data_IF_430633349679
#
_entry.id   IF_430633349679
#
_cell.length_a   1.000
_cell.length_b   1.000
_cell.length_c   1.000
_cell.angle_alpha   90.00
_cell.angle_beta   90.00
_cell.angle_gamma   90.00
#
_symmetry.space_group_name_H-M   'P 1'
#
loop_
_entity.id
_entity.type
_entity.pdbx_description
1 polymer ?
#
# COMPACT_ATOMS: atom_id res chain seq x y z
N UNK A 1 45.61 86.20 -12.87
CA UNK A 1 44.65 85.59 -14.23
C UNK A 1 43.25 84.46 -13.19
N UNK A 2 43.58 83.88 -11.96
CA UNK A 2 42.62 83.35 -11.61
C UNK A 2 41.17 84.10 -11.41
N UNK A 3 41.40 84.75 -10.37
CA UNK A 3 40.34 85.94 -10.00
C UNK A 3 39.25 86.38 -10.75
N UNK A 4 39.72 86.51 -12.42
CA UNK A 4 39.33 87.03 -13.45
C UNK A 4 38.85 86.00 -14.18
N UNK A 5 38.98 84.85 -13.99
CA UNK A 5 38.45 83.76 -14.61
C UNK A 5 37.30 83.50 -13.45
N UNK A 6 36.99 83.30 -12.12
CA UNK A 6 36.25 82.92 -11.27
C UNK A 6 35.18 84.18 -11.27
N UNK A 7 35.16 85.00 -11.36
CA UNK A 7 34.37 85.96 -11.48
C UNK A 7 33.73 86.08 -12.89
N UNK A 8 34.22 85.80 -14.32
CA UNK A 8 33.14 85.35 -15.10
C UNK A 8 32.77 84.13 -15.25
N UNK A 9 32.98 83.17 -14.57
CA UNK A 9 31.94 82.49 -14.57
C UNK A 9 30.49 82.70 -13.52
N UNK A 10 30.77 83.42 -12.87
CA UNK A 10 29.95 83.70 -11.65
C UNK A 10 28.60 84.47 -12.75
N UNK A 11 29.20 85.26 -13.73
CA UNK A 11 27.77 85.62 -14.42
C UNK A 11 27.51 85.20 -15.61
N UNK A 12 27.92 84.14 -15.92
CA UNK A 12 27.94 83.40 -17.57
C UNK A 12 26.24 82.77 -16.82
N UNK A 13 25.33 82.66 -17.86
CA UNK A 13 23.97 82.01 -16.92
C UNK A 13 24.19 80.49 -18.04
N UNK A 14 25.51 80.29 -18.70
CA UNK A 14 25.57 78.85 -18.80
C UNK A 14 26.31 78.30 -17.78
N UNK A 15 26.85 78.51 -16.81
CA UNK A 15 27.76 78.03 -15.92
C UNK A 15 26.60 77.38 -14.52
N UNK A 16 25.64 78.21 -14.96
CA UNK A 16 24.22 77.42 -14.12
C UNK A 16 23.99 75.90 -14.64
N UNK A 17 24.19 75.79 -15.49
CA UNK A 17 23.90 74.26 -15.77
C UNK A 17 24.95 73.31 -15.24
N UNK A 18 26.40 73.64 -14.92
CA UNK A 18 27.13 73.04 -14.61
C UNK A 18 27.42 72.79 -13.18
N UNK A 19 27.01 74.17 -12.52
CA UNK A 19 26.56 73.84 -10.86
C UNK A 19 25.30 72.93 -10.37
N UNK A 20 24.20 73.29 -11.41
CA UNK A 20 23.40 72.40 -11.11
C UNK A 20 23.93 70.83 -11.26
N UNK A 21 24.45 70.38 -12.74
CA UNK A 21 24.84 69.17 -12.75
C UNK A 21 26.36 68.67 -11.71
N UNK A 22 26.97 69.67 -11.26
CA UNK A 22 27.90 69.07 -10.12
C UNK A 22 27.24 68.62 -8.61
N UNK A 23 26.03 69.83 -8.51
CA UNK A 23 25.19 69.31 -7.50
C UNK A 23 24.02 67.87 -7.27
N UNK A 24 23.52 67.85 -8.35
CA UNK A 24 23.01 66.44 -9.03
C UNK A 24 23.71 65.70 -8.78
N UNK A 25 25.00 65.61 -9.27
CA UNK A 25 25.56 64.26 -9.52
C UNK A 25 25.94 63.61 -7.93
N UNK A 26 26.21 64.65 -7.14
CA UNK A 26 25.99 63.66 -5.88
C UNK A 26 25.17 63.20 -5.72
N UNK A 27 24.03 63.12 -5.30
CA UNK A 27 22.88 62.40 -4.83
C UNK A 27 22.90 61.29 -5.93
N UNK A 28 22.91 61.63 -7.39
CA UNK A 28 22.78 60.37 -8.55
C UNK A 28 23.59 59.42 -8.30
N UNK A 29 24.98 59.57 -8.01
CA UNK A 29 25.68 58.80 -7.48
C UNK A 29 25.36 58.09 -6.17
N UNK A 30 25.14 58.61 -5.12
CA UNK A 30 24.43 57.74 -3.67
C UNK A 30 23.43 56.97 -4.56
N UNK A 31 22.56 57.56 -4.95
CA UNK A 31 20.88 56.49 -5.46
C UNK A 31 21.63 55.26 -6.30
N UNK A 32 22.50 55.68 -7.24
CA UNK A 32 23.20 54.35 -7.77
C UNK A 32 23.83 53.60 -7.42
N UNK A 33 24.90 53.81 -6.25
CA UNK A 33 25.50 53.52 -5.44
C UNK A 33 24.62 52.52 -4.47
N UNK A 34 24.18 53.11 -4.21
CA UNK A 34 22.73 52.29 -3.05
C UNK A 34 22.24 51.35 -3.91
N UNK A 35 21.19 51.68 -5.00
CA UNK A 35 20.51 50.47 -6.17
C UNK A 35 21.54 49.12 -6.13
N UNK A 36 22.75 49.58 -6.72
CA UNK A 36 23.47 48.38 -6.62
C UNK A 36 23.97 47.64 -5.76
N UNK A 37 24.48 47.89 -4.67
CA UNK A 37 24.68 47.04 -3.36
C UNK A 37 23.31 46.52 -2.73
N UNK A 38 21.89 46.93 -2.74
CA UNK A 38 20.74 46.84 -2.54
C UNK A 38 20.71 45.43 -3.46
N UNK A 39 20.65 45.57 -4.62
CA UNK A 39 20.77 44.51 -5.84
C UNK A 39 21.16 43.62 -5.54
N UNK A 40 22.81 43.59 -5.34
CA UNK A 40 23.16 42.64 -4.74
C UNK A 40 23.58 41.73 -4.07
N UNK A 41 23.14 42.40 -2.47
CA UNK A 41 22.58 41.77 -1.50
C UNK A 41 21.55 40.65 -1.87
N UNK A 42 20.07 41.62 -2.30
CA UNK A 42 18.92 40.67 -3.17
C UNK A 42 19.48 39.33 -3.88
N UNK A 43 20.05 39.35 -4.77
CA UNK A 43 21.05 38.34 -5.36
C UNK A 43 21.44 37.09 -4.50
N UNK A 44 22.34 37.85 -3.70
CA UNK A 44 23.04 36.44 -2.69
C UNK A 44 21.61 36.35 -1.76
N UNK A 45 20.67 37.30 -1.42
CA UNK A 45 19.56 36.28 -0.86
C UNK A 45 19.12 35.24 -1.34
N UNK A 46 18.91 35.60 -2.72
CA UNK A 46 18.21 34.41 -3.70
C UNK A 46 18.86 32.99 -3.83
N UNK A 47 20.50 33.72 -3.82
CA UNK A 47 21.44 32.06 -4.30
C UNK A 47 21.33 31.64 -2.50
N UNK A 48 21.48 32.16 -1.33
CA UNK A 48 21.26 31.68 0.05
C UNK A 48 19.71 30.63 0.21
N UNK A 49 18.99 31.39 -0.34
CA UNK A 49 17.58 30.63 -0.31
C UNK A 49 17.27 29.09 -1.04
N UNK A 50 18.03 29.46 -1.69
CA UNK A 50 18.56 27.97 -2.72
C UNK A 50 19.24 27.04 -2.30
N UNK A 51 20.27 27.66 -1.49
CA UNK A 51 21.12 26.44 -0.92
C UNK A 51 20.32 26.01 0.58
N UNK A 52 19.41 27.07 1.15
CA UNK A 52 18.65 26.77 2.19
C UNK A 52 17.11 25.61 1.70
N UNK A 53 17.32 26.02 0.84
CA UNK A 53 15.93 25.07 0.22
C UNK A 53 16.57 23.57 -0.61
N UNK A 54 17.62 23.75 -1.22
CA UNK A 54 18.62 22.74 -1.64
C UNK A 54 19.28 21.15 0.31
N UNK A 55 19.42 22.47 1.02
CA UNK A 55 19.75 22.09 2.63
C UNK A 55 18.19 21.02 2.73
N UNK A 56 17.58 21.43 3.59
CA UNK A 56 16.13 21.08 3.51
C UNK A 56 15.35 19.98 2.79
N UNK A 57 15.79 19.61 1.20
CA UNK A 57 15.41 18.79 0.75
C UNK A 57 15.80 18.07 0.92
N UNK A 58 17.51 17.91 1.18
CA UNK A 58 18.20 16.63 1.51
C UNK A 58 18.19 16.34 2.52
N UNK A 59 17.56 17.39 3.87
CA UNK A 59 17.30 16.01 4.96
C UNK A 59 16.14 15.58 4.71
N UNK A 60 15.28 15.55 4.23
CA UNK A 60 14.06 14.79 4.08
C UNK A 60 13.86 13.83 2.80
N UNK A 61 15.32 13.83 2.18
CA UNK A 61 15.43 12.12 1.20
C UNK A 61 15.16 10.41 2.04
N UNK A 62 14.45 10.11 1.85
CA UNK A 62 13.99 8.71 1.97
C UNK A 62 15.13 8.26 2.45
N UNK A 63 16.42 7.69 2.96
CA UNK A 63 17.13 7.70 3.93
C UNK A 63 17.57 8.51 4.96
N UNK A 64 17.06 10.19 5.15
CA UNK A 64 17.18 11.11 6.40
C UNK A 64 15.69 10.73 6.99
N UNK A 65 14.72 10.40 6.18
CA UNK A 65 13.42 9.90 6.74
C UNK A 65 13.04 9.02 7.75
N UNK A 66 14.31 8.12 7.23
CA UNK A 66 14.23 6.77 8.28
C UNK A 66 15.33 6.98 9.59
N UNK A 67 15.96 7.94 9.23
CA UNK A 67 17.24 8.20 10.52
C UNK A 67 16.95 9.06 11.73
N UNK A 68 16.82 7.88 12.74
CA UNK A 68 16.29 8.45 14.20
C UNK A 68 17.10 9.38 14.77
N UNK A 69 18.46 8.63 14.46
CA UNK A 69 19.47 10.31 15.05
C UNK A 69 19.06 11.53 14.20
N UNK A 70 18.07 12.40 14.90
CA UNK A 70 18.01 14.07 14.56
C UNK A 70 19.81 14.60 14.22
N UNK A 71 20.49 14.58 15.22
CA UNK A 71 22.05 15.39 14.92
C UNK A 71 22.65 14.78 13.09
N UNK A 72 22.67 13.58 12.99
CA UNK A 72 22.92 13.17 11.41
C UNK A 72 22.11 13.94 10.76
N UNK A 73 20.89 14.08 11.15
CA UNK A 73 19.89 15.16 9.54
C UNK A 73 20.47 16.21 9.81
N UNK A 74 20.43 16.60 10.70
CA UNK A 74 20.90 18.38 10.88
C UNK A 74 22.42 18.39 10.14
N UNK A 75 23.14 17.66 10.82
CA UNK A 75 24.59 17.83 10.14
C UNK A 75 24.16 18.14 8.59
N UNK A 76 23.66 16.50 7.79
CA UNK A 76 23.76 16.67 6.29
C UNK A 76 22.60 18.14 6.13
N UNK A 77 22.33 18.46 6.21
CA UNK A 77 21.45 19.78 5.91
C UNK A 77 22.33 20.55 6.12
N UNK A 78 23.23 20.83 6.98
CA UNK A 78 24.29 21.75 7.53
C UNK A 78 25.06 21.75 6.43
N UNK A 79 25.88 20.36 6.22
CA UNK A 79 26.82 20.29 5.25
C UNK A 79 26.21 20.50 3.54
N UNK A 80 25.15 20.41 3.60
CA UNK A 80 24.68 20.79 1.98
C UNK A 80 24.35 22.30 1.82
N UNK A 81 23.85 23.04 2.86
CA UNK A 81 23.65 24.57 3.15
C UNK A 81 24.95 25.21 2.90
N UNK A 82 26.45 24.42 3.88
CA UNK A 82 27.52 25.16 3.11
C UNK A 82 28.43 25.14 2.09
N UNK A 83 27.94 24.13 1.25
CA UNK A 83 28.56 23.47 0.35
C UNK A 83 28.14 24.52 -1.07
N UNK A 84 26.84 25.06 -0.61
CA UNK A 84 26.22 26.06 -1.74
C UNK A 84 25.94 27.51 -0.91
N UNK A 85 26.62 27.98 -0.13
CA UNK A 85 26.56 29.00 0.76
C UNK A 85 27.81 29.79 0.59
N UNK A 86 28.97 29.15 0.21
CA UNK A 86 29.97 29.58 -0.01
C UNK A 86 29.77 30.69 -1.30
N UNK A 87 29.43 31.87 -0.83
CA UNK A 87 29.36 33.03 -1.97
C UNK A 87 30.87 34.21 -1.73
N UNK A 88 30.74 34.35 -3.00
CA UNK A 88 32.28 35.87 -2.94
C UNK A 88 31.33 37.18 -2.36
N UNK A 89 32.07 38.11 -1.86
CA UNK A 89 31.19 38.97 -1.21
C UNK A 89 29.70 39.29 0.27
N UNK A 90 30.26 37.92 0.64
CA UNK A 90 29.85 37.78 2.27
C UNK A 90 31.03 37.69 2.91
N UNK A 91 30.41 38.53 4.05
CA UNK A 91 32.11 38.71 5.19
C UNK A 91 32.08 37.21 5.69
N UNK A 92 31.56 36.13 6.03
CA UNK A 92 31.82 34.57 5.91
C UNK A 92 30.72 33.94 5.25
N UNK A 93 30.97 32.41 5.11
CA UNK A 93 30.18 31.49 4.90
C UNK A 93 29.06 31.19 6.15
N UNK A 94 27.71 31.90 5.56
CA UNK A 94 26.61 31.66 6.96
C UNK A 94 26.17 30.38 7.63
N UNK A 95 26.42 30.32 8.85
CA UNK A 95 26.16 28.81 10.15
C UNK A 95 24.39 28.97 9.83
N UNK A 96 24.06 27.80 9.46
CA UNK A 96 22.27 27.70 8.86
C UNK A 96 21.91 27.10 10.42
N UNK A 97 20.76 27.69 10.66
CA UNK A 97 19.87 27.13 12.22
C UNK A 97 18.95 25.98 11.36
N UNK A 98 19.58 24.85 11.86
CA UNK A 98 18.15 23.86 11.47
C UNK A 98 17.81 23.21 12.30
N UNK A 99 16.13 23.20 12.11
CA UNK A 99 15.04 22.49 12.98
C UNK A 99 14.71 21.32 12.83
N UNK A 100 14.43 20.32 13.05
CA UNK A 100 13.98 19.12 12.77
C UNK A 100 12.58 18.53 13.52
N UNK A 101 11.65 18.58 12.97
CA UNK A 101 10.46 18.25 13.89
C UNK A 101 9.73 17.17 13.07
N UNK A 102 9.31 15.68 14.16
CA UNK A 102 9.04 14.89 13.30
C UNK A 102 7.79 14.73 14.14
N UNK A 103 6.48 14.00 13.59
CA UNK A 103 5.18 14.07 13.69
C UNK A 103 4.41 13.14 13.24
N UNK A 104 4.65 11.88 13.48
CA UNK A 104 4.26 10.47 13.37
C UNK A 104 5.44 10.12 12.36
N UNK A 105 4.78 9.35 10.97
CA UNK A 105 5.77 9.38 9.59
C UNK A 105 6.54 10.34 9.17
N UNK A 106 5.83 12.08 9.15
CA UNK A 106 6.36 13.07 8.48
C UNK A 106 7.81 13.97 9.56
N UNK A 107 8.32 14.57 8.56
CA UNK A 107 9.39 14.80 9.10
C UNK A 107 9.34 16.46 8.39
N UNK A 108 9.31 17.11 8.84
CA UNK A 108 9.86 18.50 8.86
C UNK A 108 11.35 19.53 9.25
N UNK A 109 11.75 20.10 8.13
CA UNK A 109 12.86 20.26 8.20
C UNK A 109 12.95 21.75 8.14
N UNK A 110 13.09 22.95 8.68
CA UNK A 110 13.62 24.02 8.65
C UNK A 110 14.97 24.80 8.58
N UNK A 111 15.64 24.95 7.43
CA UNK A 111 16.28 25.96 7.59
C UNK A 111 16.70 27.24 7.69
N UNK A 112 16.99 27.87 8.50
CA UNK A 112 17.32 29.15 8.38
C UNK A 112 18.53 30.08 8.59
N UNK A 113 19.00 31.16 7.84
CA UNK A 113 19.95 31.36 7.79
C UNK A 113 19.92 33.03 8.04
N UNK A 114 21.52 33.69 8.28
CA UNK A 114 21.50 34.98 8.62
C UNK A 114 22.87 35.56 7.81
N UNK A 115 22.53 36.55 7.07
CA UNK A 115 24.36 36.98 6.57
C UNK A 115 24.65 37.96 6.26
N UNK A 116 25.67 38.58 6.03
CA UNK A 116 26.16 40.01 5.70
C UNK A 116 27.09 40.35 4.40
N UNK A 117 25.87 40.37 3.72
CA UNK A 117 26.56 40.93 2.22
C UNK A 117 27.33 41.94 2.00
N UNK A 118 28.80 41.99 1.66
CA UNK A 118 30.03 42.92 1.70
C UNK A 118 28.96 44.36 0.68
N UNK A 119 29.49 45.18 0.91
CA UNK A 119 29.20 46.85 0.14
C UNK A 119 30.01 47.19 -0.31
N UNK A 120 30.11 47.50 -1.52
CA UNK A 120 30.43 47.71 -2.76
C UNK A 120 31.23 49.15 -2.82
N UNK A 121 29.93 50.31 -2.29
CA UNK A 121 30.27 51.77 -1.74
C UNK A 121 29.43 52.24 -0.53
N UNK A 122 30.29 51.28 0.42
CA UNK A 122 30.13 51.26 1.82
C UNK A 122 30.19 52.83 2.13
N UNK A 123 31.31 53.62 1.64
CA UNK A 123 31.04 55.19 1.66
C UNK A 123 29.95 55.66 1.76
N UNK A 124 29.04 55.89 0.76
CA UNK A 124 27.67 56.14 0.01
C UNK A 124 26.65 55.74 0.99
N UNK A 125 26.80 54.78 1.77
CA UNK A 125 25.76 53.94 2.76
C UNK A 125 25.85 54.59 3.94
N UNK A 126 27.06 54.45 4.38
CA UNK A 126 27.92 54.89 6.00
C UNK A 126 27.57 53.13 6.40
N UNK A 127 27.42 52.26 5.91
CA UNK A 127 27.60 50.72 5.85
C UNK A 127 27.99 49.85 5.67
N UNK A 128 29.33 48.90 6.41
CA UNK A 128 30.15 48.08 5.56
C UNK A 128 29.31 46.90 4.92
N UNK A 129 27.88 46.24 5.08
CA UNK A 129 27.80 45.14 4.96
C UNK A 129 26.24 45.51 4.83
N UNK A 130 25.30 44.68 4.47
CA UNK A 130 24.16 44.47 4.35
C UNK A 130 23.49 43.54 5.00
N UNK A 131 22.49 43.37 5.95
CA UNK A 131 22.15 41.97 6.27
C UNK A 131 21.04 41.36 5.52
N UNK A 132 21.17 40.37 4.63
CA UNK A 132 20.37 39.24 4.75
C UNK A 132 20.29 37.90 5.02
N UNK A 133 18.51 38.09 5.38
CA UNK A 133 18.32 36.87 5.81
C UNK A 133 16.82 35.84 5.15
N UNK A 134 16.84 34.47 5.12
CA UNK A 134 15.52 34.09 4.65
C UNK A 134 15.76 32.13 5.32
N UNK A 135 14.83 31.95 5.04
CA UNK A 135 14.22 30.29 5.75
C UNK A 135 13.62 29.55 4.35
N UNK A 136 14.12 28.22 4.44
CA UNK A 136 13.34 27.41 3.89
C UNK A 136 12.63 25.97 4.35
N UNK A 137 11.84 25.53 4.22
CA UNK A 137 10.69 24.57 4.98
C UNK A 137 10.66 23.12 3.85
N UNK A 138 11.05 21.78 4.16
CA UNK A 138 10.77 20.77 3.62
C UNK A 138 10.34 19.70 4.30
N UNK A 139 8.70 19.43 4.01
CA UNK A 139 8.54 18.34 4.61
C UNK A 139 8.18 16.92 3.50
N UNK A 140 8.37 16.02 3.91
CA UNK A 140 8.11 14.48 3.96
C UNK A 140 7.79 13.88 4.74
N UNK A 141 6.77 12.33 4.25
CA UNK A 141 6.37 11.33 5.07
C UNK A 141 7.13 10.12 4.92
N UNK A 142 8.07 9.17 5.11
CA UNK A 142 7.90 7.90 4.96
C UNK A 142 6.90 6.78 5.05
N UNK A 143 7.46 6.24 4.09
CA UNK A 143 6.60 4.42 4.16
C UNK A 143 6.42 3.97 5.46
N UNK A 144 5.49 3.58 6.40
CA UNK A 144 5.13 3.11 7.36
C UNK A 144 6.06 1.63 7.35
N UNK A 145 6.67 0.72 8.33
CA UNK A 145 6.63 -0.18 8.65
C UNK A 145 5.13 -1.39 8.24
N UNK A 146 5.20 -2.42 7.74
CA UNK A 146 3.97 -3.33 7.86
C UNK A 146 3.91 -4.47 8.02
N UNK A 147 2.98 -5.36 8.63
CA UNK A 147 2.67 -6.62 8.98
C UNK A 147 1.30 -7.11 8.13
N UNK A 148 1.75 -7.74 7.02
CA UNK A 148 1.03 -8.32 6.40
C UNK A 148 0.29 -9.13 6.47
N UNK A 149 -1.12 -10.08 6.59
CA UNK A 149 -1.70 -11.21 6.96
C UNK A 149 -2.93 -11.98 6.03
N UNK A 150 -2.16 -12.76 4.99
CA UNK A 150 -2.70 -13.29 4.19
C UNK A 150 -3.60 -14.09 4.82
N UNK A 151 -4.87 -14.18 4.72
CA UNK A 151 -5.95 -15.03 5.23
C UNK A 151 -6.26 -15.51 3.70
N UNK A 152 -6.10 -16.95 3.22
CA UNK A 152 -6.72 -17.25 1.91
C UNK A 152 -7.39 -18.56 2.42
N UNK A 153 -9.03 -18.21 1.13
CA UNK A 153 -10.40 -19.03 1.33
C UNK A 153 -9.30 -20.54 0.98
N UNK A 154 -9.74 -22.00 1.67
CA UNK A 154 -9.39 -22.77 0.45
C UNK A 154 -10.32 -24.00 0.76
N UNK A 155 -11.62 -23.21 1.21
CA UNK A 155 -12.73 -24.27 1.27
C UNK A 155 -13.17 -24.65 -0.72
N UNK A 156 -14.28 -25.80 -0.33
CA UNK A 156 -14.63 -26.51 -1.63
C UNK A 156 -14.51 -25.69 -2.94
N UNK A 157 -15.26 -24.25 -2.68
CA UNK A 157 -15.87 -23.54 -3.45
C UNK A 157 -14.44 -22.95 -4.36
N UNK A 158 -13.39 -23.05 -3.84
CA UNK A 158 -11.71 -22.58 -4.38
C UNK A 158 -11.93 -23.70 -5.73
N UNK A 159 -12.05 -24.62 -5.03
CA UNK A 159 -12.31 -26.48 -6.45
C UNK A 159 -12.56 -26.04 -7.43
N UNK A 160 -12.97 -24.49 -7.91
CA UNK A 160 -13.73 -24.88 -9.72
C UNK A 160 -12.44 -24.13 -10.46
N UNK A 161 -13.00 -24.58 -11.21
CA UNK A 161 -12.21 -24.60 -12.79
C UNK A 161 -11.76 -23.13 -12.66
N UNK A 162 -10.50 -22.24 -13.05
CA UNK A 162 -10.34 -20.49 -12.84
C UNK A 162 -10.40 -20.36 -14.05
N UNK A 163 -11.31 -20.65 -15.74
CA UNK A 163 -11.92 -20.50 -16.66
C UNK A 163 -12.84 -21.17 -16.97
N UNK A 164 -13.62 -20.47 -17.76
CA UNK A 164 -14.89 -21.29 -18.77
C UNK A 164 -14.08 -22.38 -19.13
N UNK A 165 -12.85 -22.22 -19.94
CA UNK A 165 -12.68 -23.20 -20.72
C UNK A 165 -12.13 -24.66 -19.21
N UNK A 166 -11.27 -24.15 -18.35
CA UNK A 166 -11.35 -25.56 -16.83
C UNK A 166 -12.64 -25.63 -16.63
N UNK A 167 -13.89 -24.98 -16.36
CA UNK A 167 -14.64 -25.58 -16.00
C UNK A 167 -15.33 -26.61 -17.26
N UNK A 168 -15.72 -25.83 -18.59
CA UNK A 168 -16.05 -27.12 -19.11
C UNK A 168 -15.18 -28.23 -19.44
N UNK A 169 -14.01 -28.40 -19.00
CA UNK A 169 -13.01 -29.45 -19.39
C UNK A 169 -13.20 -29.88 -18.44
N UNK A 170 -13.53 -29.53 -17.05
CA UNK A 170 -13.70 -30.32 -16.14
C UNK A 170 -14.82 -30.86 -15.80
N UNK A 171 -15.96 -30.31 -16.33
CA UNK A 171 -17.05 -31.43 -16.83
C UNK A 171 -17.07 -32.37 -17.60
N UNK A 172 -16.55 -32.03 -18.49
CA UNK A 172 -16.00 -33.26 -19.58
C UNK A 172 -15.25 -34.36 -18.76
N UNK A 173 -14.07 -34.01 -17.99
CA UNK A 173 -13.11 -34.98 -17.00
C UNK A 173 -13.65 -36.04 -16.63
N UNK A 174 -14.92 -35.47 -15.79
CA UNK A 174 -15.48 -35.97 -14.57
C UNK A 174 -16.75 -36.50 -15.18
N UNK A 175 -16.96 -36.57 -16.55
CA UNK A 175 -18.29 -37.18 -16.78
C UNK A 175 -18.42 -39.23 -16.55
N UNK A 176 -17.31 -39.62 -16.25
CA UNK A 176 -17.20 -41.10 -16.17
C UNK A 176 -16.79 -41.14 -14.95
N UNK A 177 -17.19 -40.41 -13.88
CA UNK A 177 -17.40 -40.88 -12.19
C UNK A 177 -18.42 -41.04 -11.83
N UNK A 178 -18.82 -41.22 -10.85
CA UNK A 178 -19.93 -41.90 -9.58
C UNK A 178 -21.35 -40.70 -10.19
N UNK A 179 -21.84 -40.83 -9.88
CA UNK A 179 -23.36 -39.69 -10.04
C UNK A 179 -22.90 -38.89 -9.33
N UNK A 180 -22.39 -38.74 -8.14
CA UNK A 180 -22.77 -37.69 -6.98
C UNK A 180 -21.17 -36.52 -7.60
N UNK A 181 -20.45 -37.40 -8.29
CA UNK A 181 -19.57 -36.51 -9.03
C UNK A 181 -18.99 -36.26 -10.18
N UNK A 182 -20.30 -36.75 -10.99
CA UNK A 182 -20.26 -36.25 -12.34
C UNK A 182 -20.79 -35.14 -12.88
N UNK A 183 -20.27 -35.08 -13.82
CA UNK A 183 -20.31 -33.69 -14.88
C UNK A 183 -20.24 -32.61 -13.62
N UNK A 184 -19.25 -32.54 -13.08
CA UNK A 184 -19.02 -31.53 -11.88
C UNK A 184 -17.97 -30.29 -12.22
N UNK A 185 -18.01 -29.19 -12.14
CA UNK A 185 -17.25 -27.54 -12.54
C UNK A 185 -16.34 -28.19 -11.24
N UNK A 186 -16.34 -28.62 -10.10
CA UNK A 186 -15.78 -28.67 -8.82
C UNK A 186 -14.77 -29.85 -9.03
N UNK A 187 -13.16 -29.47 -8.53
CA UNK A 187 -12.35 -30.80 -8.19
C UNK A 187 -12.34 -30.26 -6.76
N UNK A 188 -13.40 -31.61 -6.52
CA UNK A 188 -13.55 -31.90 -4.85
C UNK A 188 -12.45 -32.59 -3.87
N UNK A 189 -11.71 -32.34 -3.36
CA UNK A 189 -10.79 -33.07 -2.45
C UNK A 189 -11.48 -34.27 -1.56
N UNK A 190 -11.15 -35.29 -2.17
CA UNK A 190 -12.08 -36.29 -0.74
C UNK A 190 -10.71 -36.87 0.10
N UNK A 191 -11.58 -36.81 1.08
CA UNK A 191 -10.51 -37.62 2.50
C UNK A 191 -10.24 -38.69 2.24
N UNK A 192 -10.92 -39.52 1.32
CA UNK A 192 -10.04 -41.13 1.17
C UNK A 192 -9.38 -41.50 -0.01
N UNK A 193 -8.19 -41.95 0.98
CA UNK A 193 -6.76 -42.12 0.11
C UNK A 193 -6.64 -43.19 -1.08
N UNK A 194 -7.86 -44.11 -1.38
CA UNK A 194 -8.02 -44.35 -2.42
C UNK A 194 -8.38 -44.15 -3.89
N UNK A 195 -9.35 -42.56 -3.14
CA UNK A 195 -9.80 -41.91 -4.17
C UNK A 195 -9.26 -40.74 -4.40
N UNK A 196 -7.63 -40.71 -4.12
CA UNK A 196 -6.60 -39.84 -4.30
C UNK A 196 -5.65 -40.12 -4.82
N UNK A 197 -5.73 -41.53 -5.19
CA UNK A 197 -4.84 -42.59 -6.37
C UNK A 197 -5.10 -42.13 -8.02
N UNK A 198 -4.27 -41.54 -8.81
CA UNK A 198 -4.80 -41.46 -10.13
C UNK A 198 -4.97 -42.70 -10.72
N UNK A 199 -4.55 -44.27 -10.23
CA UNK A 199 -4.91 -45.27 -10.89
C UNK A 199 -6.52 -45.88 -10.39
N UNK A 200 -6.93 -45.38 -9.73
CA UNK A 200 -8.28 -45.70 -8.65
C UNK A 200 -9.44 -45.88 -9.61
N UNK A 201 -10.27 -46.63 -9.94
CA UNK A 201 -11.67 -46.29 -10.56
C UNK A 201 -12.48 -45.65 -10.12
N UNK A 202 -12.29 -45.00 -9.06
CA UNK A 202 -13.04 -43.81 -7.98
C UNK A 202 -12.25 -42.95 -7.84
N UNK A 203 -11.79 -42.43 -8.25
CA UNK A 203 -10.50 -41.21 -7.80
C UNK A 203 -11.53 -40.17 -7.88
N UNK A 204 -10.82 -38.77 -6.67
CA UNK A 204 -11.92 -37.86 -6.81
C UNK A 204 -11.34 -36.64 -7.80
N UNK A 205 -12.75 -35.97 -7.95
CA UNK A 205 -12.14 -34.82 -8.67
C UNK A 205 -11.18 -34.18 -8.59
N UNK A 206 -10.35 -34.13 -7.87
CA UNK A 206 -8.64 -33.10 -8.05
C UNK A 206 -7.88 -33.72 -8.58
N UNK A 207 -7.92 -35.27 -7.78
CA UNK A 207 -7.12 -35.90 -8.82
C UNK A 207 -7.71 -35.94 -10.52
N UNK A 208 -9.04 -36.02 -10.69
CA UNK A 208 -8.97 -35.74 -12.16
C UNK A 208 -8.65 -34.67 -12.80
N UNK A 209 -8.83 -33.32 -11.88
CA UNK A 209 -8.19 -32.26 -12.41
C UNK A 209 -6.50 -32.44 -12.81
N UNK A 210 -5.53 -32.94 -11.64
CA UNK A 210 -4.16 -32.71 -11.94
C UNK A 210 -4.30 -33.44 -13.06
N UNK A 211 -4.56 -34.91 -13.28
CA UNK A 211 -4.53 -35.39 -14.32
C UNK A 211 -4.34 -34.65 -15.64
N UNK A 212 -5.67 -34.52 -15.82
CA UNK A 212 -6.13 -33.55 -17.33
C UNK A 212 -5.20 -32.19 -17.71
N UNK A 213 -4.61 -31.46 -15.95
CA UNK A 213 -3.96 -30.17 -16.50
C UNK A 213 -4.87 -29.12 -16.51
N UNK A 214 -6.11 -29.45 -15.10
CA UNK A 214 -7.06 -27.93 -15.13
C UNK A 214 -6.38 -27.13 -13.67
N UNK A 215 -6.63 -26.34 -14.20
CA UNK A 215 -6.14 -24.98 -13.07
C UNK A 215 -7.27 -24.59 -12.50
N UNK A 216 -7.02 -24.79 -11.34
CA UNK A 216 -7.91 -24.46 -10.40
C UNK A 216 -7.98 -22.98 -9.68
N UNK A 217 -9.04 -22.20 -9.01
CA UNK A 217 -8.81 -20.69 -8.32
C UNK A 217 -8.02 -20.75 -7.47
N UNK A 218 -7.85 -21.46 -6.76
CA UNK A 218 -7.15 -22.66 -5.76
C UNK A 218 -5.17 -21.93 -6.24
N UNK A 219 -5.04 -22.60 -7.03
CA UNK A 219 -3.64 -22.43 -8.03
C UNK A 219 -3.36 -20.61 -8.29
N UNK A 220 -4.17 -20.09 -8.71
CA UNK A 220 -4.63 -18.64 -9.87
C UNK A 220 -3.86 -17.91 -8.14
N UNK A 221 -4.93 -18.67 -6.92
CA UNK A 221 -4.29 -17.44 -5.54
C UNK A 221 -2.86 -18.09 -5.04
N UNK A 222 -2.63 -18.87 -5.12
CA UNK A 222 -1.31 -19.63 -4.76
C UNK A 222 -0.03 -19.37 -5.30
N UNK A 223 -0.81 -18.76 -6.76
CA UNK A 223 0.67 -18.34 -7.69
C UNK A 223 0.92 -16.78 -7.69
N UNK A 224 -0.28 -15.97 -7.24
CA UNK A 224 -0.50 -14.88 -6.83
C UNK A 224 0.15 -14.25 -6.14
N UNK A 225 0.17 -15.27 -4.42
CA UNK A 225 0.81 -15.15 -2.93
C UNK A 225 2.05 -15.32 -3.24
N UNK A 226 2.67 -15.72 -4.39
CA UNK A 226 4.06 -16.63 -4.67
C UNK A 226 4.91 -15.36 -5.40
N UNK A 227 4.26 -14.64 -6.18
CA UNK A 227 4.61 -13.47 -6.56
C UNK A 227 4.69 -12.23 -6.00
N UNK A 228 4.41 -12.01 -5.45
CA UNK A 228 4.14 -11.02 -4.26
C UNK A 228 5.08 -11.45 -3.23
N UNK A 229 5.30 -12.71 -2.57
CA UNK A 229 6.40 -12.88 -1.67
C UNK A 229 7.83 -13.09 -2.54
N UNK A 230 7.72 -13.63 -3.03
CA UNK A 230 9.30 -14.62 -3.97
C UNK A 230 9.57 -14.04 -5.44
N UNK A 231 8.43 -13.94 -5.89
CA UNK A 231 8.75 -13.32 -7.03
C UNK A 231 8.65 -14.64 -8.65
N UNK A 232 8.52 -14.68 -9.70
CA UNK A 232 9.99 -13.20 -10.38
C UNK A 232 9.24 -11.92 -10.42
N UNK A 233 9.81 -10.81 -10.02
CA UNK A 233 9.63 -9.74 -9.87
C UNK A 233 10.28 -8.60 -10.49
N UNK A 234 10.48 -7.97 -11.55
CA UNK A 234 11.23 -7.09 -12.16
C UNK A 234 11.35 -5.91 -11.09
N UNK A 235 12.26 -5.81 -10.31
CA UNK A 235 12.16 -4.20 -9.06
C UNK A 235 12.84 -3.32 -9.88
N UNK A 236 12.54 -1.86 -10.00
CA UNK A 236 13.29 -0.70 -10.58
C UNK A 236 14.79 -0.50 -10.12
N UNK A 237 14.58 -0.72 -8.71
CA UNK A 237 16.18 -0.81 -7.88
C UNK A 237 16.77 -1.70 -7.63
N UNK A 238 18.14 -1.54 -8.73
CA UNK A 238 18.84 -2.49 -8.55
C UNK A 238 19.39 -2.97 -7.92
N UNK A 239 19.92 -4.71 -7.99
CA UNK A 239 20.24 -5.31 -6.77
C UNK A 239 19.14 -5.83 -5.82
N UNK A 240 18.02 -5.64 -6.37
CA UNK A 240 16.90 -5.93 -5.30
C UNK A 240 16.19 -7.40 -6.07
N UNK A 241 15.78 -8.38 -5.76
CA UNK A 241 15.40 -9.53 -5.99
C UNK A 241 14.84 -10.23 -5.30
N UNK A 242 13.69 -10.92 -5.82
CA UNK A 242 12.55 -11.77 -5.39
C UNK A 242 10.99 -11.48 -5.37
N UNK A 243 9.80 -10.81 -4.35
CA UNK A 243 8.70 -10.76 -5.14
C UNK A 243 8.78 -9.01 -4.92
N UNK A 244 6.91 -8.96 -5.02
CA UNK A 244 6.98 -7.41 -4.96
C UNK A 244 6.84 -6.94 -3.65
N UNK A 245 7.03 -7.11 -2.81
CA UNK A 245 6.76 -7.07 -1.36
C UNK A 245 8.84 -6.50 -0.53
N UNK A 246 9.45 -7.27 -1.37
CA UNK A 246 10.61 -6.50 -1.30
C UNK A 246 11.41 -5.58 -2.10
N UNK A 247 10.67 -6.00 -3.66
CA UNK A 247 10.76 -4.45 -4.16
C UNK A 247 10.76 -3.43 -3.73
N UNK A 248 8.88 -3.00 -2.98
CA UNK A 248 8.50 -2.28 -2.48
C UNK A 248 8.86 -1.73 -1.05
N UNK A 249 9.47 -2.95 -0.29
CA UNK A 249 10.36 -2.60 0.55
C UNK A 249 11.06 -1.69 0.83
N UNK A 250 12.24 -2.16 -0.18
CA UNK A 250 13.36 -1.69 -0.70
C UNK A 250 13.36 0.06 -1.05
N UNK A 251 12.29 0.23 -2.16
CA UNK A 251 11.75 1.49 -2.58
C UNK A 251 11.23 2.38 -1.66
N UNK A 252 10.80 1.68 -1.09
CA UNK A 252 10.56 2.70 0.57
C UNK A 252 11.16 2.49 1.74
N UNK A 253 12.26 2.52 1.33
CA UNK A 253 13.32 2.15 2.66
C UNK A 253 12.47 1.81 4.27
N UNK A 254 11.64 0.61 4.31
CA UNK A 254 11.26 0.24 5.07
C UNK A 254 10.67 -1.16 5.30
N UNK A 255 10.66 -2.04 6.38
CA UNK A 255 10.20 -3.08 6.66
C UNK A 255 8.57 -3.81 6.42
N UNK A 256 8.84 -4.70 5.71
CA UNK A 256 7.47 -5.65 5.40
C UNK A 256 7.61 -7.17 6.23
N UNK A 257 6.61 -7.62 7.18
CA UNK A 257 6.70 -8.92 7.19
C UNK A 257 5.31 -9.49 6.75
N UNK A 258 5.32 -10.83 6.91
CA UNK A 258 4.19 -11.73 6.00
C UNK A 258 3.65 -12.42 6.43
N UNK A 259 2.27 -12.85 6.92
CA UNK A 259 1.81 -14.04 7.65
C UNK A 259 1.25 -14.80 6.83
N UNK A 260 0.66 -15.90 6.43
CA UNK A 260 -0.51 -16.88 5.40
C UNK A 260 -0.98 -18.11 6.28
N UNK A 261 -1.96 -17.56 6.28
CA UNK A 261 -3.34 -17.96 7.00
C UNK A 261 -4.35 -18.54 5.57
N UNK A 262 -4.64 -19.51 6.22
CA UNK A 262 -5.78 -20.30 5.45
C UNK A 262 -7.20 -20.27 6.30
N UNK A 263 -7.95 -20.05 5.76
CA UNK A 263 -10.03 -20.62 6.34
C UNK A 263 -10.17 -22.01 5.54
N UNK A 264 -11.53 -22.61 6.06
CA UNK A 264 -12.21 -23.74 5.56
C UNK A 264 -13.58 -23.33 6.89
N UNK A 265 -13.53 -24.44 7.57
CA UNK A 265 -14.37 -24.55 8.57
C UNK A 265 -13.87 -23.73 10.38
N UNK A 266 -12.29 -23.73 9.64
CA UNK A 266 -11.44 -23.36 10.61
C UNK A 266 -10.53 -22.39 9.87
N UNK A 267 -10.00 -21.16 11.00
CA UNK A 267 -8.57 -20.79 10.56
C UNK A 267 -7.02 -22.27 11.32
N UNK A 268 -6.57 -22.07 10.13
CA UNK A 268 -5.23 -23.36 9.76
C UNK A 268 -4.24 -22.22 9.46
N UNK A 269 -3.33 -21.92 9.85
CA UNK A 269 -1.80 -21.45 10.01
C UNK A 269 -0.63 -22.25 9.06
N UNK A 270 -0.71 -21.40 8.45
CA UNK A 270 0.59 -21.95 7.25
C UNK A 270 2.06 -21.69 7.56
N UNK A 271 2.17 -19.89 7.82
CA UNK A 271 3.58 -19.25 8.47
C UNK A 271 2.76 -18.55 9.25
N UNK A 272 3.29 -18.10 10.19
CA UNK A 272 3.31 -16.82 11.32
C UNK A 272 4.32 -16.12 10.92
N UNK A 273 4.45 -14.63 11.41
CA UNK A 273 4.99 -13.22 10.68
C UNK A 273 6.38 -13.78 10.98
N UNK A 274 6.86 -13.65 9.29
CA UNK A 274 8.18 -13.36 9.52
C UNK A 274 8.45 -12.47 7.75
N UNK A 275 9.35 -12.80 7.43
CA UNK A 275 9.95 -12.02 6.09
C UNK A 275 9.33 -12.17 5.04
N UNK A 276 8.97 -11.63 3.89
CA UNK A 276 8.30 -12.11 2.77
C UNK A 276 9.06 -13.71 1.92
N UNK A 277 10.19 -13.31 2.15
CA UNK A 277 10.43 -14.67 1.57
C UNK A 277 10.90 -16.03 2.21
N UNK A 278 10.80 -15.73 3.23
CA UNK A 278 10.76 -16.97 4.27
C UNK A 278 9.14 -17.57 4.43
N UNK A 279 8.67 -16.60 4.05
CA UNK A 279 6.78 -16.78 4.34
C UNK A 279 6.36 -17.36 2.99
N UNK A 280 7.08 -16.68 1.95
CA UNK A 280 7.24 -17.48 0.44
C UNK A 280 7.38 -18.90 0.05
N UNK A 281 8.39 -19.61 1.08
CA UNK A 281 8.77 -21.00 1.22
C UNK A 281 7.97 -22.08 1.75
N UNK A 282 6.29 -21.82 2.29
CA UNK A 282 5.48 -22.26 2.97
C UNK A 282 4.75 -22.17 1.80
N UNK A 283 4.46 -21.45 0.91
CA UNK A 283 3.37 -21.22 -0.18
C UNK A 283 3.00 -22.99 -0.30
N UNK A 284 3.48 -23.89 -0.38
CA UNK A 284 3.65 -25.03 -1.16
C UNK A 284 2.81 -26.14 -0.26
N UNK A 285 2.36 -25.10 0.63
CA UNK A 285 1.63 -25.89 2.21
C UNK A 285 0.07 -25.58 2.27
N UNK A 286 -0.42 -24.42 1.27
CA UNK A 286 -2.02 -23.86 0.80
C UNK A 286 -2.10 -25.36 -0.17
N UNK A 287 -3.11 -25.81 0.44
CA UNK A 287 -4.18 -26.86 -0.04
C UNK A 287 -5.69 -26.73 0.29
N UNK A 288 -6.43 -27.30 -0.79
CA UNK A 288 -7.76 -27.11 -1.13
C UNK A 288 -7.74 -28.34 0.61
N UNK A 289 -9.87 -27.79 0.82
CA UNK A 289 -10.01 -28.26 2.50
C UNK A 289 -10.02 -29.52 1.80
N UNK A 290 -9.86 -31.57 1.91
CA UNK A 290 -11.23 -31.97 1.71
C UNK A 290 -12.31 -32.34 2.58
N UNK A 291 -12.92 -33.00 1.39
CA UNK A 291 -13.94 -33.32 2.19
C UNK A 291 -14.78 -35.01 1.99
N UNK A 292 -15.72 -35.37 2.88
CA UNK A 292 -15.95 -36.07 2.95
C UNK A 292 -16.59 -37.27 1.78
N UNK A 293 -17.92 -36.33 1.08
CA UNK A 293 -18.42 -36.77 -0.06
C UNK A 293 -18.45 -35.37 -0.91
N UNK A 294 -18.11 -35.61 -2.29
CA UNK A 294 -18.85 -34.49 -2.90
C UNK A 294 -20.17 -34.75 -3.18
N UNK A 295 -20.90 -33.17 -3.13
CA UNK A 295 -22.15 -33.16 -3.27
C UNK A 295 -23.29 -33.49 -2.46
N UNK A 296 -22.76 -34.30 -1.17
CA UNK A 296 -23.40 -34.30 -0.26
C UNK A 296 -24.42 -34.02 0.42
N UNK A 297 -24.98 -32.57 0.00
CA UNK A 297 -26.24 -31.99 -0.05
C UNK A 297 -27.12 -32.97 -1.05
N UNK A 298 -26.54 -33.04 -2.09
CA UNK A 298 -27.43 -33.77 -3.17
C UNK A 298 -27.86 -34.88 -2.50
N UNK A 299 -27.19 -35.71 -2.07
CA UNK A 299 -27.39 -37.15 -1.78
C UNK A 299 -27.64 -37.63 -0.30
N UNK A 300 -27.80 -36.51 0.51
CA UNK A 300 -28.23 -36.22 1.62
C UNK A 300 -27.06 -36.99 2.92
N UNK A 301 -25.90 -37.34 2.57
CA UNK A 301 -24.79 -37.57 2.82
C UNK A 301 -24.11 -36.89 3.85
N UNK A 302 -24.23 -35.91 4.16
CA UNK A 302 -23.46 -34.47 4.38
C UNK A 302 -22.60 -34.71 6.18
N UNK A 303 -21.32 -35.42 6.06
CA UNK A 303 -20.83 -34.73 7.31
C UNK A 303 -19.98 -34.11 7.31
N UNK A 304 -18.76 -33.63 6.22
CA UNK A 304 -18.02 -32.82 6.02
C UNK A 304 -17.50 -32.06 5.16
N UNK A 305 -18.41 -31.97 4.09
CA UNK A 305 -18.36 -30.65 2.91
C UNK A 305 -19.16 -28.79 3.13
N UNK A 306 -18.94 -29.14 4.58
CA UNK A 306 -19.16 -27.66 4.93
C UNK A 306 -17.98 -26.87 5.02
N UNK A 307 -17.42 -25.93 4.90
CA UNK A 307 -16.46 -25.26 4.55
C UNK A 307 -15.91 -23.90 4.28
N UNK A 308 -16.52 -22.69 4.88
CA UNK A 308 -15.84 -21.77 4.27
C UNK A 308 -16.52 -20.48 5.37
N UNK A 309 -15.99 -20.60 6.80
CA UNK A 309 -16.45 -19.40 8.07
C UNK A 309 -15.46 -18.51 7.80
N UNK A 310 -15.67 -17.51 6.94
CA UNK A 310 -14.84 -16.07 6.52
C UNK A 310 -15.11 -15.28 8.05
N UNK A 311 -16.10 -14.98 8.41
CA UNK A 311 -16.17 -14.46 9.85
C UNK A 311 -15.64 -15.19 10.93
N UNK A 312 -15.37 -16.51 10.83
CA UNK A 312 -14.32 -17.55 11.99
C UNK A 312 -13.07 -17.02 11.81
N UNK A 313 -12.08 -17.19 10.41
CA UNK A 313 -11.52 -16.96 9.89
C UNK A 313 -10.78 -15.51 9.96
N UNK A 314 -11.34 -14.42 9.87
CA UNK A 314 -11.32 -13.03 10.36
C UNK A 314 -11.02 -12.74 11.81
N UNK A 315 -12.22 -13.65 12.46
CA UNK A 315 -12.11 -13.36 14.04
C UNK A 315 -10.63 -14.29 14.35
N UNK A 316 -10.46 -15.46 13.96
CA UNK A 316 -9.22 -15.85 14.71
C UNK A 316 -7.63 -14.94 14.13
N UNK A 317 -7.80 -14.25 12.85
CA UNK A 317 -6.49 -13.77 12.64
C UNK A 317 -6.76 -12.45 13.38
N UNK A 318 -7.97 -12.07 13.76
CA UNK A 318 -7.96 -10.53 14.58
C UNK A 318 -7.26 -10.97 16.06
N UNK A 319 -7.57 -11.69 16.83
CA UNK A 319 -6.93 -12.35 17.61
C UNK A 319 -5.31 -12.28 17.65
N UNK A 320 -4.61 -12.93 16.51
CA UNK A 320 -3.35 -13.19 16.99
C UNK A 320 -2.68 -11.80 16.44
N UNK A 321 -3.58 -11.05 15.62
CA UNK A 321 -2.64 -9.81 15.19
C UNK A 321 -2.28 -8.77 16.61
N UNK A 322 -1.06 -8.03 16.80
CA UNK A 322 -0.94 -7.57 17.62
C UNK A 322 -1.73 -5.88 17.57
N UNK A 323 -1.56 -4.88 18.18
CA UNK A 323 -2.23 -3.74 18.47
C UNK A 323 -1.37 -3.13 17.48
N UNK A 324 -1.87 -2.39 16.54
CA UNK A 324 -1.29 -1.70 15.09
C UNK A 324 -0.66 -0.59 15.95
N UNK A 325 0.67 -0.28 15.29
CA UNK A 325 1.11 1.14 15.91
C UNK A 325 1.33 2.03 14.37
N UNK A 326 2.02 3.50 14.62
CA UNK A 326 2.12 3.65 13.47
C UNK A 326 3.01 3.30 12.32
N UNK A 327 3.77 2.42 13.07
CA UNK A 327 4.93 2.17 11.65
C UNK A 327 6.30 2.94 11.64
N UNK A 328 6.29 3.61 12.48
CA UNK A 328 7.73 4.14 12.47
C UNK A 328 8.51 3.85 12.87
N UNK A 329 9.90 4.56 12.77
CA UNK A 329 11.45 3.60 13.33
C UNK A 329 11.30 3.97 14.76
N UNK A 330 10.41 5.30 15.31
CA UNK A 330 10.80 5.71 16.72
C UNK A 330 11.00 4.41 17.72
N UNK A 331 11.49 4.52 18.65
CA UNK A 331 11.52 3.84 19.74
C UNK A 331 10.12 3.71 20.32
N UNK A 332 9.71 2.27 20.77
CA UNK A 332 8.40 1.82 20.80
C UNK A 332 7.09 1.93 20.33
N UNK A 333 7.24 2.48 19.03
CA UNK A 333 6.35 2.22 18.18
C UNK A 333 6.15 0.60 17.57
N UNK A 334 5.00 0.49 16.94
CA UNK A 334 5.08 -0.94 16.27
C UNK A 334 4.55 -0.49 15.01
N UNK A 335 4.86 -1.78 13.89
CA UNK A 335 4.48 -1.76 12.64
C UNK A 335 2.98 -1.40 12.46
N UNK A 336 2.47 -1.32 11.12
CA UNK A 336 0.70 -1.02 11.09
C UNK A 336 0.58 -2.51 10.72
N UNK A 337 -0.97 -3.02 10.88
CA UNK A 337 -1.15 -4.36 10.78
C UNK A 337 -1.80 -3.99 9.49
N UNK A 338 -1.97 -5.15 8.81
CA UNK A 338 -3.29 -5.17 7.57
C UNK A 338 -3.61 -6.58 7.35
N UNK A 339 -4.98 -6.81 7.00
CA UNK A 339 -5.65 -8.37 6.70
C UNK A 339 -5.72 -8.27 4.79
N UNK A 340 -5.42 -9.28 4.44
CA UNK A 340 -5.83 -9.53 2.98
C UNK A 340 -6.11 -10.80 2.91
N UNK A 341 -7.70 -10.51 2.94
CA UNK A 341 -8.63 -11.38 2.62
C UNK A 341 -9.02 -11.95 1.05
N UNK A 342 -8.59 -12.84 0.49
CA UNK A 342 -8.72 -12.96 -0.43
C UNK A 342 -9.82 -14.81 -0.42
N UNK A 343 -10.89 -14.16 -1.33
CA UNK A 343 -11.85 -15.47 -1.17
C UNK A 343 -13.28 -15.18 -2.48
N UNK A 344 -14.07 -16.31 -2.48
CA UNK A 344 -15.39 -16.12 -3.24
C UNK A 344 -16.47 -15.75 -2.15
N UNK A 345 -16.42 -15.24 -0.79
CA UNK A 345 -17.35 -14.81 -0.14
C UNK A 345 -18.71 -15.31 0.09
N UNK A 346 -18.67 -16.25 -0.04
CA UNK A 346 -19.88 -17.32 0.69
C UNK A 346 -19.49 -17.83 1.68
N UNK A 347 -20.13 -17.34 2.64
CA UNK A 347 -20.00 -18.29 4.06
C UNK A 347 -20.79 -19.74 4.15
N UNK A 348 -20.40 -20.84 4.30
CA UNK A 348 -20.89 -21.79 4.74
C UNK A 348 -20.77 -22.43 5.85
N UNK A 349 -21.14 -22.43 6.93
CA UNK A 349 -21.01 -22.94 8.15
C UNK A 349 -22.16 -23.43 8.71
N UNK A 350 -21.83 -24.23 10.05
CA UNK A 350 -22.64 -24.89 10.87
C UNK A 350 -22.88 -23.53 11.73
N UNK A 351 -24.15 -23.45 12.42
CA UNK A 351 -24.60 -22.28 13.01
C UNK A 351 -25.69 -23.24 14.26
N UNK A 352 -25.83 -22.80 15.41
CA UNK A 352 -26.97 -23.52 15.97
C UNK A 352 -28.14 -22.99 15.58
N UNK A 353 -29.33 -23.69 15.41
CA UNK A 353 -30.79 -23.93 15.33
C UNK A 353 -31.11 -22.53 15.68
N UNK A 354 -31.00 -22.16 17.09
CA UNK A 354 -31.57 -20.82 17.44
C UNK A 354 -31.29 -19.63 16.75
N UNK A 355 -30.02 -19.48 15.98
CA UNK A 355 -29.46 -18.55 15.01
C UNK A 355 -30.34 -18.86 13.93
N UNK A 356 -30.10 -17.26 12.99
CA UNK A 356 -30.67 -16.71 11.90
C UNK A 356 -29.50 -17.00 10.97
N UNK A 357 -29.42 -17.64 10.24
CA UNK A 357 -28.68 -17.17 8.48
C UNK A 357 -29.59 -16.30 8.48
N UNK A 358 -28.67 -15.46 7.66
CA UNK A 358 -28.77 -14.38 6.74
C UNK A 358 -30.60 -14.39 6.14
N UNK A 359 -31.35 -13.27 6.44
CA UNK A 359 -33.17 -13.82 6.06
C UNK A 359 -33.07 -13.81 4.18
N UNK A 360 -31.98 -13.69 3.76
CA UNK A 360 -32.29 -13.98 1.88
C UNK A 360 -31.52 -15.21 2.14
N UNK A 361 -31.39 -16.39 2.60
CA UNK A 361 -31.46 -17.72 2.57
C UNK A 361 -32.55 -18.14 2.93
N UNK A 362 -33.03 -18.37 1.48
CA UNK A 362 -34.48 -18.81 1.38
C UNK A 362 -34.73 -20.84 1.44
N UNK A 363 -33.51 -21.04 1.41
CA UNK A 363 -33.59 -22.86 1.62
C UNK A 363 -33.12 -23.40 2.66
N UNK A 364 -33.91 -24.00 3.88
CA UNK A 364 -33.53 -25.03 4.76
C UNK A 364 -32.24 -25.56 4.26
N UNK A 365 -30.75 -25.89 4.96
CA UNK A 365 -30.08 -26.63 4.95
C UNK A 365 -30.28 -27.83 5.58
N UNK A 366 -29.73 -28.89 5.35
CA UNK A 366 -30.06 -29.91 6.35
C UNK A 366 -29.59 -30.09 7.55
N UNK A 367 -30.35 -30.38 8.58
CA UNK A 367 -29.48 -30.47 10.16
C UNK A 367 -28.66 -31.20 10.28
N UNK A 368 -27.44 -30.54 10.66
CA UNK A 368 -26.39 -31.33 11.50
C UNK A 368 -26.50 -31.96 12.27
N UNK A 369 -26.93 -33.09 13.08
CA UNK A 369 -26.89 -33.58 14.55
C UNK A 369 -28.45 -32.79 15.06
N UNK A 370 -28.98 -32.99 16.45
CA UNK A 370 -30.17 -32.44 17.10
C UNK A 370 -29.69 -30.82 17.11
N UNK A 371 -28.61 -30.46 17.21
CA UNK A 371 -28.70 -28.98 17.73
C UNK A 371 -27.85 -27.77 16.66
N UNK A 372 -27.51 -28.10 15.51
CA UNK A 372 -27.12 -27.25 14.57
C UNK A 372 -27.10 -27.17 13.35
N UNK A 373 -27.87 -26.39 12.18
CA UNK A 373 -27.51 -26.47 11.08
C UNK A 373 -27.03 -25.82 10.17
N UNK A 374 -26.90 -26.47 8.81
CA UNK A 374 -25.80 -26.15 8.11
C UNK A 374 -26.24 -24.08 7.36
N UNK A 375 -25.56 -22.99 7.56
CA UNK A 375 -25.76 -21.97 6.97
C UNK A 375 -25.08 -21.45 6.00
N UNK A 376 -25.53 -21.11 4.93
CA UNK A 376 -25.13 -20.67 3.26
C UNK A 376 -25.57 -19.23 3.26
N UNK A 377 -24.71 -18.35 3.47
CA UNK A 377 -25.15 -16.57 3.49
C UNK A 377 -23.71 -16.01 3.04
N UNK A 378 -23.75 -14.99 2.20
CA UNK A 378 -23.11 -13.79 1.95
C UNK A 378 -22.31 -13.23 3.55
N UNK A 379 -20.97 -13.19 3.25
CA UNK A 379 -20.03 -12.79 4.57
C UNK A 379 -20.45 -11.95 5.17
N UNK A 380 -20.90 -12.11 6.47
CA UNK A 380 -20.98 -11.40 8.09
C UNK A 380 -19.98 -10.56 8.27
N UNK A 381 -20.42 -9.08 8.04
CA UNK A 381 -19.40 -7.90 8.02
C UNK A 381 -18.99 -7.86 9.53
N UNK A 382 -19.41 -7.75 10.91
CA UNK A 382 -19.33 -7.80 11.88
C UNK A 382 -17.73 -7.65 12.34
N UNK A 383 -17.21 -9.34 11.98
CA UNK A 383 -15.71 -9.45 11.95
C UNK A 383 -14.88 -7.96 11.20
N UNK A 384 -15.24 -7.95 10.30
CA UNK A 384 -14.74 -6.64 9.24
C UNK A 384 -14.82 -5.28 10.59
N UNK A 385 -15.80 -5.40 10.63
CA UNK A 385 -16.05 -4.06 11.74
C UNK A 385 -15.26 -4.01 12.87
N UNK A 386 -15.30 -4.95 13.53
CA UNK A 386 -13.92 -5.19 14.70
C UNK A 386 -12.77 -4.95 14.76
N UNK A 387 -12.09 -5.82 13.36
CA UNK A 387 -10.48 -5.37 13.06
C UNK A 387 -10.76 -3.90 12.22
N UNK A 388 -11.26 -2.94 12.06
CA UNK A 388 -11.23 -2.21 11.18
C UNK A 388 -10.93 -0.87 12.36
N UNK A 389 -12.11 -1.36 13.21
CA UNK A 389 -12.05 -0.38 14.87
C UNK A 389 -10.85 -0.54 15.69
N UNK A 390 -10.21 -1.49 15.70
CA UNK A 390 -9.04 -1.34 16.07
C UNK A 390 -7.77 -0.54 15.29
N UNK A 391 -8.16 -0.06 14.13
CA UNK A 391 -7.13 0.41 13.16
C UNK A 391 -6.29 -0.22 12.35
N UNK A 392 -6.99 -1.52 12.11
CA UNK A 392 -6.08 -2.34 11.28
C UNK A 392 -7.10 -2.15 9.74
N UNK A 393 -6.16 -2.26 8.86
CA UNK A 393 -6.71 -2.13 7.52
C UNK A 393 -7.32 -3.57 6.79
N UNK A 394 -7.90 -3.81 6.11
CA UNK A 394 -8.52 -5.01 5.31
C UNK A 394 -8.42 -4.72 3.83
N UNK A 395 -7.72 -5.46 2.76
CA UNK A 395 -7.64 -5.17 1.88
C UNK A 395 -8.31 -6.61 1.15
N UNK A 396 -9.36 -6.54 0.53
CA UNK A 396 -10.02 -7.78 -0.02
C UNK A 396 -9.89 -7.67 -1.52
N UNK A 397 -9.32 -8.97 -2.03
CA UNK A 397 -9.45 -9.99 -3.53
C UNK A 397 -11.05 -10.69 -3.65
N UNK A 398 -11.74 -10.15 -4.27
CA UNK A 398 -12.67 -10.91 -4.48
C UNK A 398 -12.75 -11.73 -6.02
N UNK A 399 -12.44 -13.28 -5.87
CA UNK A 399 -12.58 -14.35 -7.08
C UNK A 399 -14.34 -14.35 -7.24
N UNK A 400 -14.86 -13.66 -7.95
CA UNK A 400 -16.15 -13.31 -8.30
C UNK A 400 -16.41 -15.54 -8.58
N UNK A 401 -17.94 -15.51 -8.20
CA UNK A 401 -18.20 -16.44 -8.11
C UNK A 401 -19.35 -16.35 -10.08
N UNK A 402 -18.49 -17.06 -10.58
CA UNK A 402 -19.23 -17.77 -12.02
C UNK A 402 -20.51 -18.44 -11.95
N UNK A 403 -21.44 -17.65 -12.53
CA UNK A 403 -23.16 -18.16 -12.85
C UNK A 403 -22.90 -20.15 -13.49
N UNK A 404 -23.72 -20.56 -12.81
CA UNK A 404 -23.12 -22.00 -12.82
C UNK A 404 -24.46 -22.84 -13.30
N UNK A 405 -25.19 -22.14 -14.76
CA UNK A 405 -26.51 -22.59 -14.85
C UNK A 405 -27.02 -23.58 -14.99
N UNK A 406 -26.46 -24.58 -15.00
CA UNK A 406 -26.35 -26.32 -15.32
C UNK A 406 -26.17 -26.80 -13.87
N UNK A 407 -25.72 -26.26 -13.01
CA UNK A 407 -25.47 -26.71 -11.81
C UNK A 407 -26.41 -26.33 -10.25
N UNK A 408 -27.30 -27.54 -9.75
CA UNK A 408 -28.42 -27.58 -8.99
C UNK A 408 -28.18 -27.04 -8.02
N UNK A 409 -26.58 -26.92 -7.17
CA UNK A 409 -26.51 -26.17 -5.95
C UNK A 409 -25.81 -24.68 -6.00
N UNK A 410 -25.77 -24.43 -7.46
CA UNK A 410 -25.80 -23.23 -7.58
C UNK A 410 -27.09 -22.30 -7.61
N UNK A 411 -27.59 -23.31 -8.61
CA UNK A 411 -28.64 -22.21 -8.65
C UNK A 411 -30.22 -22.41 -7.43
N UNK A 412 -30.06 -23.26 -6.75
CA UNK A 412 -30.29 -23.72 -5.20
C UNK A 412 -29.92 -22.79 -4.57
N UNK A 413 -28.69 -22.69 -4.13
CA UNK A 413 -27.61 -22.13 -3.24
C UNK A 413 -27.67 -20.12 -3.06
N UNK A 414 -26.79 -20.39 -4.60
CA UNK A 414 -26.03 -18.95 -4.64
C UNK A 414 -26.45 -18.37 -5.44
N UNK A 415 -27.26 -18.81 -6.11
CA UNK A 415 -27.96 -17.30 -7.30
C UNK A 415 -28.27 -16.57 -6.74
N UNK A 416 -29.09 -17.30 -5.80
CA UNK A 416 -30.16 -15.82 -5.03
C UNK A 416 -29.15 -14.40 -4.43
N UNK A 417 -27.77 -14.52 -4.44
CA UNK A 417 -26.69 -13.98 -3.56
C UNK A 417 -25.78 -13.49 -4.91
N UNK A 418 -25.59 -14.10 -5.53
CA UNK A 418 -25.04 -13.63 -6.69
C UNK A 418 -25.94 -13.25 -8.11
N UNK A 419 -26.55 -12.17 -7.35
CA UNK A 419 -27.72 -11.36 -8.93
C UNK A 419 -26.92 -10.37 -10.09
N UNK A 420 -26.56 -11.22 -11.20
CA UNK A 420 -26.14 -10.28 -12.64
C UNK A 420 -26.80 -8.84 -12.37
N UNK A 421 -27.90 -8.57 -12.42
CA UNK A 421 -29.03 -7.59 -12.73
C UNK A 421 -28.40 -6.35 -11.80
N UNK A 422 -28.29 -6.87 -10.72
CA UNK A 422 -27.23 -5.62 -9.33
C UNK A 422 -25.48 -5.71 -10.38
N UNK A 423 -24.98 -4.74 -10.76
CA UNK A 423 -23.95 -4.32 -11.04
C UNK A 423 -22.55 -4.65 -9.89
N UNK A 424 -23.33 -5.00 -8.24
CA UNK A 424 -22.80 -5.63 -7.34
C UNK A 424 -23.75 -6.79 -6.79
N UNK A 425 -23.72 -8.02 -6.98
CA UNK A 425 -24.77 -8.87 -6.06
C UNK A 425 -24.31 -8.43 -4.92
N UNK A 426 -25.09 -9.32 -3.75
CA UNK A 426 -24.94 -9.54 -2.28
C UNK A 426 -23.64 -9.76 -1.74
N UNK A 427 -22.79 -10.71 -2.50
CA UNK A 427 -21.67 -10.98 -1.92
C UNK A 427 -21.03 -10.20 -2.47
N UNK A 428 -20.46 -9.26 -3.61
CA UNK A 428 -19.88 -8.44 -3.88
C UNK A 428 -19.95 -7.08 -2.81
N UNK A 429 -21.14 -6.95 -2.40
CA UNK A 429 -21.66 -5.59 -1.87
C UNK A 429 -21.20 -6.08 -0.18
N UNK A 430 -21.14 -7.44 0.14
CA UNK A 430 -20.88 -7.74 1.47
C UNK A 430 -19.04 -7.50 1.34
N UNK A 431 -18.50 -7.84 0.91
CA UNK A 431 -16.86 -8.06 0.81
C UNK A 431 -16.54 -6.37 0.56
N UNK A 432 -17.21 -5.80 -0.72
CA UNK A 432 -16.96 -4.14 -0.55
C UNK A 432 -16.78 -3.41 0.69
N UNK A 433 -18.33 -3.99 1.50
CA UNK A 433 -18.53 -3.30 3.20
C UNK A 433 -17.27 -3.70 3.94
N UNK A 434 -16.40 -5.09 3.83
CA UNK A 434 -15.68 -5.86 4.74
C UNK A 434 -14.75 -4.32 4.24
N UNK A 435 -13.83 -4.74 3.24
CA UNK A 435 -12.58 -3.48 2.91
C UNK A 435 -12.54 -2.53 3.56
N UNK A 436 -11.65 -1.89 3.54
CA UNK A 436 -11.13 -0.45 4.40
C UNK A 436 -11.54 0.66 2.57
N UNK A 437 -11.43 1.62 2.53
CA UNK A 437 -11.94 2.65 1.89
C UNK A 437 -10.64 2.34 0.54
N UNK A 438 -11.22 1.96 -0.58
CA UNK A 438 -9.99 1.83 -1.58
C UNK A 438 -9.78 1.02 -1.61
N UNK A 439 -9.51 -0.34 -0.68
CA UNK A 439 -8.73 -1.79 -0.75
C UNK A 439 -9.96 -2.88 -1.12
N UNK A 440 -10.67 -2.75 -2.24
CA UNK A 440 -11.35 -3.28 -2.51
C UNK A 440 -11.49 -3.97 -4.22
N UNK A 441 -10.82 -5.04 -4.74
CA UNK A 441 -10.81 -5.39 -6.24
C UNK A 441 -11.72 -7.23 -6.29
N UNK A 442 -11.70 -6.84 -7.60
CA UNK A 442 -13.10 -8.21 -8.04
C UNK A 442 -12.15 -8.83 -9.05
N UNK A 443 -11.99 -9.74 -9.19
CA UNK A 443 -11.37 -10.22 -10.63
C UNK A 443 -12.17 -11.84 -11.05
N UNK A 444 -12.64 -11.45 -12.31
CA UNK A 444 -13.40 -12.00 -13.18
C UNK A 444 -12.86 -13.90 -13.25
N UNK A 445 -13.59 -14.54 -13.38
CA UNK A 445 -13.17 -16.31 -13.74
C UNK A 445 -12.34 -15.49 -15.29
N UNK A 446 -11.10 -16.11 -15.32
CA UNK A 446 -10.39 -15.88 -16.29
C UNK A 446 -9.28 -14.57 -16.50
N UNK A 447 -9.30 -13.47 -15.33
CA UNK A 447 -8.90 -12.06 -14.88
C UNK A 447 -7.68 -12.57 -14.46
N UNK A 448 -6.24 -11.86 -14.48
CA UNK A 448 -4.99 -12.02 -13.79
C UNK A 448 -5.74 -11.50 -11.83
N UNK A 449 -5.15 -12.97 -11.50
CA UNK A 449 -5.93 -13.01 -10.04
C UNK A 449 -4.43 -12.29 -9.50
N UNK A 450 -3.13 -12.18 -10.15
CA UNK A 450 -1.50 -12.03 -9.78
C UNK A 450 -1.35 -10.58 -9.68
N UNK A 451 -2.16 -9.76 -10.97
CA UNK A 451 -2.03 -8.53 -11.32
C UNK A 451 -3.08 -8.08 -10.28
N UNK A 452 -4.20 -8.21 -9.73
CA UNK A 452 -4.94 -7.92 -8.68
C UNK A 452 -4.61 -7.82 -7.63
N UNK A 453 -4.19 -8.79 -6.91
CA UNK A 453 -3.25 -8.31 -5.85
C UNK A 453 -1.82 -7.85 -5.48
N UNK A 454 -1.44 -7.86 -6.86
CA UNK A 454 -0.45 -6.71 -6.52
C UNK A 454 -0.77 -5.69 -6.72
N UNK A 455 -1.78 -5.24 -7.68
CA UNK A 455 -2.60 -3.84 -7.46
C UNK A 455 -2.99 -3.39 -6.13
N UNK A 456 -3.96 -3.84 -5.48
CA UNK A 456 -4.25 -4.06 -3.90
C UNK A 456 -3.17 -4.06 -3.51
N UNK A 457 -2.20 -4.72 -2.95
CA UNK A 457 -0.87 -4.54 -2.23
C UNK A 457 -0.02 -3.09 -2.50
N UNK A 458 -0.06 -2.74 -4.11
CA UNK A 458 1.06 -1.19 -4.04
C UNK A 458 0.11 -0.36 -3.89
N UNK A 459 -1.27 -0.57 -3.65
CA UNK A 459 -2.78 0.73 -3.08
C UNK A 459 -1.94 0.64 -1.52
N UNK A 460 -2.11 -0.53 -1.17
CA UNK A 460 -1.82 -0.58 0.48
C UNK A 460 -0.45 -0.22 0.68
N UNK A 461 0.36 -0.61 0.32
CA UNK A 461 1.72 0.30 0.24
C UNK A 461 1.91 1.89 0.06
N UNK A 462 1.34 2.13 -0.35
CA UNK A 462 1.44 4.00 -1.32
C UNK A 462 0.86 4.33 -0.92
N UNK A 463 -0.42 4.31 -0.05
CA UNK A 463 -1.27 5.18 0.58
C UNK A 463 -0.96 5.91 2.10
N UNK A 464 0.39 5.91 2.38
CA UNK A 464 0.56 6.68 3.29
C UNK A 464 1.59 7.59 2.85
N UNK A 465 2.53 7.68 1.69
CA UNK A 465 3.55 8.37 1.23
C UNK A 465 2.90 9.54 0.28
N UNK A 466 2.40 11.05 0.67
CA UNK A 466 2.11 12.10 0.36
C UNK A 466 3.11 13.03 0.73
N UNK A 467 4.01 13.77 -0.39
CA UNK A 467 4.63 14.96 -0.32
C UNK A 467 3.58 15.80 -0.27
N UNK A 468 3.84 16.25 0.59
CA UNK A 468 2.91 17.72 1.21
C UNK A 468 4.11 18.85 0.84
N UNK A 469 3.93 19.69 -0.34
CA UNK A 469 4.32 21.21 -0.41
C UNK A 469 4.30 21.93 -0.39
#
# INVERSE_FOLDING_TARGET
>A
MLRRAVLRFGSDRKANVAIIFALTMVPIIFLLGMTLDYTLALRKREQLNAAADAAAIAAVRPAMLTQTDTAVVKATAEAVFAAKANLPGLSSVPTPTVTVTDTGLARTITVSYTAQSINNFPGVLGKQTWQVNGSATARASSAPNMNFYMLLDVSPSMALGATQADIDKMISATSSQPSYARNCAFACHEIHPNNQNPSSTNKDNLTVARANNITLRIDLVTNAVKQLMVGPWTCPQSGVSGGVMQCMAALNNTTYKAAIYTFDYKLNTVQTLTTPTTAGTQIANIKLMPVDHQNCVIINQCSTDYGSDIAGGLTGVNNIMPAPGGGTNQAGDTPQEVVFLVTDGVEDKLILKSASCDPAATYPLPAVGSTQVRCQQPLNTAACTTIKNRGIRIAVLYTEYLQLPADDWYKKKIAQFNNPSSSTGMIAQRLQSCASPGLYASVQTGGDISDALTDLFIKVASSTASLVQ
#
